data_IF_839179919256
#
_entry.id   IF_839179919256
#
_cell.length_a   1.000
_cell.length_b   1.000
_cell.length_c   1.000
_cell.angle_alpha   90.00
_cell.angle_beta   90.00
_cell.angle_gamma   90.00
#
_symmetry.space_group_name_H-M   'P 1'
#
loop_
_entity.id
_entity.type
_entity.pdbx_description
1 polymer ?
#
# COMPACT_ATOMS: atom_id res chain seq x y z
N UNK A 1 14.66 15.10 -0.33
CA UNK A 1 14.20 13.77 -0.06
C UNK A 1 12.62 13.29 0.12
N UNK A 2 12.05 13.06 0.02
CA UNK A 2 10.42 13.11 0.45
C UNK A 2 10.28 11.87 0.05
N UNK A 3 8.90 11.48 0.80
CA UNK A 3 8.09 10.22 0.71
C UNK A 3 6.78 10.64 -0.15
N UNK A 4 6.58 9.55 -1.22
CA UNK A 4 5.80 10.01 -1.99
C UNK A 4 4.47 8.68 -1.94
N UNK A 5 3.49 8.74 -2.57
CA UNK A 5 2.89 7.09 -2.49
C UNK A 5 2.22 6.83 -3.48
N UNK A 6 1.71 5.63 -4.30
CA UNK A 6 1.37 4.91 -5.28
C UNK A 6 0.93 3.57 -5.19
N UNK A 7 -0.63 3.49 -4.92
CA UNK A 7 -0.90 2.11 -4.86
C UNK A 7 -1.47 1.60 -5.73
N UNK A 8 -1.66 0.11 -6.15
CA UNK A 8 -2.35 -0.42 -7.10
C UNK A 8 -2.00 -0.21 -8.41
N UNK A 9 -0.71 -0.27 -8.65
CA UNK A 9 -0.16 -0.63 -10.09
C UNK A 9 -0.62 -1.52 -10.79
N UNK A 10 -0.75 -2.45 -10.71
CA UNK A 10 -1.92 -3.43 -11.34
C UNK A 10 -1.02 -4.19 -12.44
N UNK A 11 -0.34 -4.01 -12.36
CA UNK A 11 0.85 -4.71 -13.34
C UNK A 11 0.96 -6.13 -13.99
N UNK A 12 0.75 -5.99 -15.06
CA UNK A 12 0.22 -7.38 -16.10
C UNK A 12 1.67 -7.38 -17.36
N UNK A 13 2.34 -7.22 -17.09
CA UNK A 13 3.41 -7.01 -18.01
C UNK A 13 4.52 -8.51 -18.76
N UNK A 14 4.29 -9.56 -17.61
CA UNK A 14 4.08 -10.86 -17.56
C UNK A 14 2.71 -11.68 -18.44
N UNK A 15 1.70 -11.36 -17.92
CA UNK A 15 0.71 -11.39 -17.96
C UNK A 15 -0.89 -11.00 -18.83
N UNK A 16 -0.49 -10.21 -19.94
CA UNK A 16 -0.92 -9.31 -20.91
C UNK A 16 -2.55 -9.13 -20.87
N UNK A 17 -3.02 -10.80 -21.09
CA UNK A 17 -4.39 -10.85 -20.59
C UNK A 17 -5.12 -10.45 -19.17
N UNK A 18 -4.56 -9.82 -18.32
CA UNK A 18 -5.18 -9.46 -17.14
C UNK A 18 -4.98 -8.28 -17.06
N UNK A 19 -4.18 -6.67 -18.40
CA UNK A 19 -4.85 -5.87 -18.04
C UNK A 19 -5.99 -5.60 -17.97
N UNK A 20 -5.80 -4.32 -16.77
CA UNK A 20 -7.02 -3.15 -16.15
C UNK A 20 -7.33 -2.53 -17.54
N UNK A 21 -6.57 -2.42 -18.14
CA UNK A 21 -7.52 -1.58 -19.78
C UNK A 21 -8.19 -2.19 -20.54
N UNK A 22 -8.50 -3.57 -20.12
CA UNK A 22 -9.56 -4.60 -20.82
C UNK A 22 -11.18 -4.27 -19.98
N UNK A 23 -10.89 -3.88 -18.97
CA UNK A 23 -11.80 -3.88 -18.22
C UNK A 23 -12.38 -2.71 -18.09
N UNK A 24 -11.49 -1.69 -18.03
CA UNK A 24 -11.48 0.22 -17.58
C UNK A 24 -11.30 1.46 -18.55
N UNK A 25 -11.86 1.99 -19.42
CA UNK A 25 -11.11 2.73 -20.07
C UNK A 25 -10.51 3.70 -19.79
N UNK A 26 -10.49 3.93 -17.96
CA UNK A 26 -9.88 5.05 -17.11
C UNK A 26 -8.31 4.77 -17.30
N UNK A 27 -8.36 3.36 -17.68
CA UNK A 27 -6.46 2.57 -17.33
C UNK A 27 -5.91 2.44 -18.71
N UNK A 28 -6.29 3.28 -20.06
CA UNK A 28 -5.94 3.40 -20.84
C UNK A 28 -4.29 4.18 -21.05
N UNK A 29 -3.46 3.51 -21.55
CA UNK A 29 -2.02 3.43 -22.02
C UNK A 29 -1.35 3.79 -19.82
N UNK A 30 -1.98 2.76 -19.16
CA UNK A 30 -1.69 3.51 -17.21
C UNK A 30 -0.45 3.10 -17.13
N UNK A 31 0.79 1.73 -18.07
CA UNK A 31 1.70 1.86 -17.91
C UNK A 31 2.67 2.83 -18.15
N UNK A 32 2.58 3.23 -19.31
CA UNK A 32 3.45 4.35 -19.54
C UNK A 32 2.72 5.58 -18.88
N UNK A 33 1.48 6.24 -18.60
CA UNK A 33 1.09 7.29 -17.68
C UNK A 33 2.28 7.10 -16.43
N UNK A 34 2.42 6.31 -15.44
CA UNK A 34 3.06 5.44 -14.64
C UNK A 34 4.30 6.15 -14.96
N UNK A 35 4.66 5.34 -15.55
CA UNK A 35 6.32 5.63 -15.90
C UNK A 35 6.86 6.95 -16.11
N UNK A 36 5.83 7.49 -17.03
CA UNK A 36 6.08 9.16 -17.07
C UNK A 36 5.55 9.77 -15.99
N UNK A 37 4.64 9.72 -15.01
CA UNK A 37 4.68 10.79 -13.87
C UNK A 37 5.28 10.03 -12.92
N UNK A 38 5.94 9.38 -12.52
CA UNK A 38 6.78 8.77 -11.87
C UNK A 38 8.17 9.08 -12.21
N UNK A 39 8.74 9.36 -13.16
CA UNK A 39 10.22 9.99 -13.54
C UNK A 39 10.03 11.83 -13.43
N UNK A 40 8.23 12.13 -13.58
CA UNK A 40 8.75 13.52 -13.54
C UNK A 40 8.25 14.11 -12.03
N UNK A 41 7.77 13.10 -11.27
CA UNK A 41 7.60 13.51 -9.80
C UNK A 41 8.59 13.36 -8.84
N UNK A 42 9.26 12.21 -8.69
CA UNK A 42 10.14 11.01 -7.66
C UNK A 42 11.69 11.38 -8.87
N UNK A 43 12.76 11.70 -7.80
CA UNK A 43 13.89 11.58 -7.64
C UNK A 43 14.79 10.36 -7.05
N UNK A 44 15.82 9.76 -7.80
CA UNK A 44 16.47 8.55 -7.04
C UNK A 44 16.58 8.63 -5.49
N UNK A 45 16.97 9.64 -4.47
CA UNK A 45 17.00 10.58 -3.22
C UNK A 45 14.99 9.98 -2.16
N UNK A 46 14.29 9.94 -3.29
CA UNK A 46 13.25 9.80 -2.42
C UNK A 46 12.80 8.71 -2.33
N UNK A 47 11.31 8.47 -1.51
CA UNK A 47 10.81 7.20 -0.78
C UNK A 47 9.53 6.88 -1.71
N UNK A 48 8.96 5.88 -2.19
CA UNK A 48 7.71 5.91 -2.85
C UNK A 48 7.33 4.07 -2.24
N UNK A 49 5.70 4.80 -0.80
CA UNK A 49 5.02 3.44 -0.43
C UNK A 49 4.17 3.00 -1.79
N UNK A 50 3.99 1.87 -1.50
CA UNK A 50 3.32 0.96 -2.62
C UNK A 50 2.20 0.16 -1.78
N UNK A 51 1.15 0.35 -1.41
CA UNK A 51 0.01 -0.03 -0.75
C UNK A 51 -0.54 -1.20 -1.02
N UNK A 52 0.09 -2.24 -2.10
CA UNK A 52 -0.12 -3.45 -2.32
C UNK A 52 -1.00 -3.13 -3.75
N UNK A 53 -1.36 -4.47 -4.29
CA UNK A 53 -2.09 -4.69 -5.37
C UNK A 53 -1.19 -4.03 -6.71
N UNK A 54 0.22 -4.77 -6.37
CA UNK A 54 1.53 -4.23 -7.57
C UNK A 54 1.19 -5.03 -8.93
N UNK A 55 1.30 -6.77 -8.63
CA UNK A 55 1.38 -7.05 -10.40
C UNK A 55 0.10 -8.45 -10.18
N UNK A 56 -0.85 -8.43 -11.06
CA UNK A 56 -1.58 -9.87 -11.54
C UNK A 56 -0.96 -11.13 -11.31
N UNK A 57 0.67 -11.04 -11.33
CA UNK A 57 1.31 -12.42 -11.33
C UNK A 57 0.49 -13.28 -10.48
N UNK A 58 0.83 -14.76 -10.50
CA UNK A 58 0.37 -15.35 -9.52
C UNK A 58 1.18 -15.96 -8.35
N UNK A 59 2.64 -15.95 -9.42
CA UNK A 59 3.02 -16.66 -8.55
C UNK A 59 4.81 -15.34 -8.23
N UNK A 60 5.56 -15.51 -7.54
CA UNK A 60 6.78 -14.81 -7.92
C UNK A 60 7.57 -14.36 -8.61
N UNK A 61 7.78 -15.85 -9.17
CA UNK A 61 8.77 -15.52 -10.49
C UNK A 61 8.16 -15.38 -12.10
N UNK A 62 6.51 -15.59 -11.89
CA UNK A 62 6.24 -14.91 -12.56
C UNK A 62 5.53 -13.48 -12.58
N UNK A 63 6.08 -12.29 -11.77
CA UNK A 63 6.05 -10.67 -11.38
C UNK A 63 7.25 -10.36 -11.81
N UNK A 64 8.53 -10.90 -12.19
CA UNK A 64 9.67 -10.53 -12.48
C UNK A 64 9.93 -9.74 -13.50
N UNK A 65 8.96 -9.31 -15.00
CA UNK A 65 8.94 -8.46 -15.65
C UNK A 65 8.44 -7.02 -14.82
N UNK A 66 7.10 -6.87 -13.85
CA UNK A 66 6.50 -5.92 -13.44
C UNK A 66 7.74 -5.92 -12.24
N UNK A 67 8.02 -6.38 -11.55
CA UNK A 67 9.26 -6.04 -10.59
C UNK A 67 10.14 -5.58 -11.19
N UNK A 68 11.11 -5.56 -12.81
CA UNK A 68 11.86 -5.01 -13.58
C UNK A 68 11.10 -3.56 -14.06
N UNK A 69 10.59 -3.11 -14.02
CA UNK A 69 9.84 -2.04 -14.21
C UNK A 69 9.73 -1.47 -12.90
N UNK A 70 9.56 -1.57 -11.93
CA UNK A 70 9.16 -0.80 -10.72
C UNK A 70 10.99 -1.10 -10.78
N UNK A 71 11.18 -1.42 -10.12
CA UNK A 71 13.00 -1.20 -10.41
C UNK A 71 13.98 -0.30 -10.82
N UNK A 72 13.41 0.21 -12.22
CA UNK A 72 13.75 1.17 -13.38
C UNK A 72 13.59 2.06 -12.87
N UNK A 73 12.29 2.15 -12.35
CA UNK A 73 12.06 3.83 -12.05
C UNK A 73 12.96 4.22 -10.87
N UNK A 74 13.13 5.75 -10.50
CA UNK A 74 13.64 6.73 -9.55
C UNK A 74 13.46 5.83 -7.97
N UNK A 75 14.12 6.10 -7.42
CA UNK A 75 13.46 6.46 -5.69
C UNK A 75 13.97 4.68 -5.01
N UNK A 76 13.78 4.76 -3.84
CA UNK A 76 13.66 3.63 -3.12
C UNK A 76 12.05 3.02 -2.90
N UNK A 77 11.87 1.83 -2.57
CA UNK A 77 10.65 1.57 -3.22
C UNK A 77 10.04 0.56 -1.98
N UNK A 78 9.04 1.05 -0.95
CA UNK A 78 8.55 0.15 0.07
C UNK A 78 7.47 -0.40 -0.82
N UNK A 79 6.96 -2.15 -0.63
CA UNK A 79 5.91 -2.71 -1.19
C UNK A 79 5.21 -3.08 0.00
N UNK A 80 4.16 -3.06 0.12
CA UNK A 80 3.39 -3.69 1.20
C UNK A 80 2.24 -4.63 0.08
N UNK A 81 1.55 -5.43 0.93
CA UNK A 81 0.35 -6.70 0.09
C UNK A 81 -0.52 -5.98 -0.05
N UNK A 82 -1.04 -6.56 -1.27
CA UNK A 82 -2.72 -6.17 -1.70
C UNK A 82 -3.73 -7.26 -1.71
N UNK A 83 -4.68 -7.32 -2.21
CA UNK A 83 -5.60 -8.08 -2.22
C UNK A 83 -5.37 -9.12 -3.64
N UNK A 84 -5.08 -8.80 -4.62
CA UNK A 84 -4.41 -9.02 -5.89
C UNK A 84 -2.82 -9.51 -5.84
N UNK A 85 -2.40 -9.53 -4.70
CA UNK A 85 -1.20 -10.30 -4.61
C UNK A 85 -0.72 -11.17 -4.41
N UNK A 86 -1.36 -12.30 -5.53
CA UNK A 86 -1.20 -13.33 -5.50
C UNK A 86 0.65 -14.55 -5.30
N UNK A 87 1.04 -13.84 -5.72
CA UNK A 87 2.75 -13.78 -5.96
C UNK A 87 3.42 -14.16 -4.76
N UNK A 88 2.51 -12.70 -3.84
CA UNK A 88 2.87 -12.86 -2.31
C UNK A 88 2.95 -14.27 -1.34
N UNK A 89 4.29 -14.66 -1.27
CA UNK A 89 4.81 -15.42 -0.47
C UNK A 89 5.69 -15.33 1.26
N UNK A 90 6.32 -16.20 1.24
CA UNK A 90 7.38 -15.97 2.31
C UNK A 90 8.24 -15.18 2.60
N UNK A 91 8.45 -14.13 3.54
CA UNK A 91 9.41 -13.03 3.24
C UNK A 91 10.56 -13.86 2.72
N UNK A 92 11.51 -14.44 3.10
CA UNK A 92 12.66 -15.43 2.87
C UNK A 92 12.55 -15.66 1.32
N UNK A 93 11.55 -16.03 0.75
CA UNK A 93 11.30 -16.62 -0.56
C UNK A 93 11.05 -15.31 -1.78
N UNK A 94 10.90 -13.86 -1.33
CA UNK A 94 10.78 -12.68 -2.03
C UNK A 94 12.38 -12.38 -1.63
N UNK A 95 12.87 -12.13 -1.09
CA UNK A 95 13.68 -11.40 -0.60
C UNK A 95 15.03 -11.95 -1.56
N UNK A 96 14.80 -13.25 -1.24
CA UNK A 96 15.54 -14.18 -1.78
C UNK A 96 15.68 -13.71 -3.44
N UNK A 97 14.39 -13.99 -4.14
CA UNK A 97 14.03 -13.51 -5.39
C UNK A 97 14.59 -12.52 -5.66
N UNK A 98 14.54 -11.32 -5.38
CA UNK A 98 14.87 -9.80 -5.19
C UNK A 98 16.53 -9.92 -5.34
N UNK A 99 16.96 -10.94 -4.00
CA UNK A 99 18.56 -10.71 -4.50
C UNK A 99 19.11 -11.14 -5.59
N UNK A 100 18.46 -12.14 -6.11
CA UNK A 100 18.91 -12.85 -7.70
C UNK A 100 18.99 -12.06 -8.75
N UNK A 101 17.26 -11.48 -8.46
CA UNK A 101 17.74 -10.24 -9.66
C UNK A 101 17.99 -9.22 -9.53
N UNK A 102 18.80 -8.77 -8.35
CA UNK A 102 19.54 -7.11 -8.64
C UNK A 102 18.39 -6.44 -8.07
N UNK A 103 17.35 -6.40 -7.46
CA UNK A 103 16.27 -5.73 -7.44
C UNK A 103 16.45 -4.81 -6.08
N UNK A 104 17.53 -4.07 -5.72
CA UNK A 104 18.40 -3.70 -4.98
C UNK A 104 17.67 -2.60 -3.95
N UNK A 105 16.53 -1.47 -4.84
CA UNK A 105 16.06 -0.36 -4.27
C UNK A 105 14.72 -0.40 -4.31
N UNK A 106 14.15 -1.82 -3.85
CA UNK A 106 13.02 -2.62 -3.34
C UNK A 106 12.90 -3.28 -1.97
N UNK A 107 12.23 -3.23 -0.86
CA UNK A 107 11.89 -3.36 0.50
C UNK A 107 10.49 -3.94 0.45
N UNK A 108 10.35 -5.27 1.25
CA UNK A 108 8.70 -5.45 1.84
C UNK A 108 8.84 -4.88 3.48
N UNK A 109 7.53 -3.95 2.98
CA UNK A 109 6.69 -4.23 4.42
C UNK A 109 5.29 -4.87 5.04
N UNK A 110 5.71 -5.90 5.63
CA UNK A 110 5.04 -6.91 6.57
C UNK A 110 5.21 -6.62 7.83
N UNK A 111 4.50 -5.73 8.65
CA UNK A 111 4.47 -5.82 10.05
C UNK A 111 5.79 -5.24 10.62
N UNK A 112 6.74 -4.96 10.00
CA UNK A 112 8.36 -4.85 10.32
C UNK A 112 8.30 -2.90 9.96
N UNK A 113 9.46 -2.52 10.74
CA UNK A 113 9.37 -1.57 10.82
C UNK A 113 10.67 -0.87 9.90
N UNK A 114 10.50 -0.23 9.10
CA UNK A 114 11.55 0.77 7.79
C UNK A 114 11.65 2.47 8.04
N UNK A 115 12.72 2.86 8.37
CA UNK A 115 13.07 3.95 8.49
C UNK A 115 13.49 4.77 7.15
N UNK A 116 12.81 6.13 6.30
CA UNK A 116 13.16 6.76 5.92
C UNK A 116 13.06 8.08 6.18
N UNK A 117 13.80 9.49 5.82
CA UNK A 117 13.28 11.05 5.93
C UNK A 117 12.82 11.09 7.14
N UNK A 118 13.31 10.56 8.14
CA UNK A 118 13.47 10.96 9.08
C UNK A 118 11.69 10.20 9.96
N UNK A 119 11.11 9.48 9.23
CA UNK A 119 9.52 8.85 9.43
C UNK A 119 9.95 7.04 9.77
N UNK A 120 9.21 7.17 10.38
CA UNK A 120 8.77 5.53 10.69
C UNK A 120 8.04 5.11 9.74
N UNK A 121 7.96 3.71 9.09
CA UNK A 121 7.08 3.12 8.13
C UNK A 121 6.87 1.85 8.58
N UNK A 122 5.61 1.18 8.59
CA UNK A 122 5.26 -0.05 9.10
C UNK A 122 4.19 -0.27 8.18
N UNK A 123 3.36 -1.80 7.91
CA UNK A 123 2.44 -1.77 6.93
C UNK A 123 1.91 -3.12 7.03
N UNK A 124 0.49 -3.80 6.79
CA UNK A 124 0.17 -5.00 6.76
C UNK A 124 -1.19 -4.21 5.25
N UNK A 125 -1.63 -5.39 4.92
CA UNK A 125 -2.97 -5.36 3.65
C UNK A 125 -4.18 -4.94 4.46
N UNK A 126 -4.94 -4.82 5.73
CA UNK A 126 -6.06 -4.52 6.40
C UNK A 126 -6.98 -5.39 5.70
N UNK A 127 -8.58 -5.01 5.57
CA UNK A 127 -9.70 -5.57 5.38
C UNK A 127 -10.44 -4.67 5.42
N UNK A 128 -11.03 -4.42 4.52
CA UNK A 128 -12.43 -3.05 4.38
C UNK A 128 -13.86 -4.00 5.31
N UNK A 129 -14.15 -2.91 5.64
CA UNK A 129 -15.67 -3.36 6.70
C UNK A 129 -16.45 -2.70 6.44
N UNK A 130 -17.49 -2.68 5.88
CA UNK A 130 -18.46 -1.78 5.64
C UNK A 130 -20.03 -1.66 6.66
N UNK A 131 -19.66 -2.77 7.56
CA UNK A 131 -20.97 -2.84 8.79
C UNK A 131 -20.12 -3.83 9.82
N UNK A 132 -20.56 -3.69 11.02
CA UNK A 132 -20.75 -4.88 12.09
C UNK A 132 -21.32 -5.77 11.22
N UNK A 133 -22.24 -5.98 10.78
CA UNK A 133 -23.06 -6.86 10.02
C UNK A 133 -22.06 -7.82 9.33
N UNK A 134 -21.10 -7.38 8.39
CA UNK A 134 -20.58 -7.97 7.82
C UNK A 134 -19.00 -8.78 7.94
N UNK A 135 -19.34 -8.95 9.27
CA UNK A 135 -18.09 -9.66 10.31
C UNK A 135 -19.11 -10.85 10.97
N UNK A 136 -19.52 -10.90 10.78
CA UNK A 136 -20.92 -12.03 11.38
C UNK A 136 -20.97 -13.17 11.06
N UNK A 137 -20.35 -13.41 9.02
CA UNK A 137 -19.87 -14.61 8.91
C UNK A 137 -18.42 -14.92 9.24
N UNK A 138 -18.50 -16.42 9.51
CA UNK A 138 -17.62 -17.42 10.14
C UNK A 138 -16.38 -16.89 9.51
N UNK A 139 -16.30 -16.80 7.99
CA UNK A 139 -14.68 -16.69 7.26
C UNK A 139 -14.05 -14.59 6.87
N UNK A 140 -15.23 -14.09 7.58
CA UNK A 140 -14.78 -12.27 7.66
C UNK A 140 -14.64 -12.20 8.72
N UNK A 141 -15.06 -12.70 9.68
CA UNK A 141 -14.63 -12.86 11.56
C UNK A 141 -12.97 -13.00 11.45
N UNK A 142 -13.00 -14.36 10.71
CA UNK A 142 -11.42 -14.88 11.50
C UNK A 142 -10.12 -13.84 10.72
N UNK A 143 -10.64 -13.43 9.30
CA UNK A 143 -9.77 -12.55 8.42
C UNK A 143 -9.52 -11.42 9.21
N UNK A 144 -10.59 -10.79 9.25
CA UNK A 144 -10.69 -9.28 10.53
C UNK A 144 -10.08 -9.25 11.34
N UNK A 145 -10.11 -10.50 12.96
CA UNK A 145 -9.57 -10.56 14.00
C UNK A 145 -8.37 -10.79 13.48
N UNK A 146 -7.77 -11.42 12.43
CA UNK A 146 -6.14 -11.65 12.31
C UNK A 146 -5.94 -9.97 11.81
N UNK A 147 -6.19 -9.12 10.95
CA UNK A 147 -5.94 -7.98 10.60
C UNK A 147 -5.96 -6.95 11.63
N UNK A 148 -6.86 -6.99 13.00
CA UNK A 148 -7.11 -6.11 14.08
C UNK A 148 -5.33 -7.06 14.47
N UNK A 149 -5.26 -7.81 14.87
CA UNK A 149 -3.78 -7.94 15.51
C UNK A 149 -2.55 -7.67 14.75
N UNK A 150 -2.94 -7.63 13.37
CA UNK A 150 -1.62 -7.11 12.72
C UNK A 150 -1.72 -5.64 12.50
N UNK A 151 -2.73 -4.75 12.54
CA UNK A 151 -2.64 -3.61 12.55
C UNK A 151 -1.82 -2.97 14.33
N UNK A 152 -2.39 -3.92 15.46
CA UNK A 152 -1.77 -3.95 16.79
C UNK A 152 -0.23 -4.20 16.66
N UNK A 153 0.08 -4.71 15.80
CA UNK A 153 1.30 -5.69 15.60
C UNK A 153 1.83 -4.55 14.86
N UNK A 154 1.65 -3.58 14.12
CA UNK A 154 2.65 -2.17 13.31
C UNK A 154 2.10 -1.20 14.30
N UNK A 155 1.29 -1.24 15.28
CA UNK A 155 1.80 0.21 15.82
C UNK A 155 2.49 -0.57 17.47
N UNK A 156 2.92 -1.40 17.96
CA UNK A 156 3.72 -1.65 19.06
C UNK A 156 4.90 -1.57 18.56
N UNK A 157 5.14 -2.23 17.43
CA UNK A 157 6.48 -2.37 16.59
C UNK A 157 7.17 -0.45 17.00
N UNK A 158 6.23 0.35 16.09
CA UNK A 158 6.32 1.97 15.91
C UNK A 158 6.83 1.97 17.49
N UNK A 159 5.97 2.24 18.55
CA UNK A 159 6.04 2.35 19.79
C UNK A 159 7.37 2.00 20.25
N UNK A 160 7.64 0.38 19.89
CA UNK A 160 8.59 -0.24 20.12
C UNK A 160 10.29 0.67 19.36
N UNK A 161 10.35 1.41 18.52
CA UNK A 161 10.99 1.58 17.79
C UNK A 161 10.96 3.02 18.07
N UNK A 162 10.29 3.59 18.35
CA UNK A 162 10.37 5.01 19.04
C UNK A 162 9.54 5.42 20.24
N UNK A 163 10.03 5.08 21.41
CA UNK A 163 8.89 5.39 22.81
C UNK A 163 8.78 6.69 22.52
N UNK A 164 9.68 7.61 22.42
CA UNK A 164 8.99 9.31 22.61
C UNK A 164 8.10 9.67 21.59
N UNK A 165 7.79 8.98 20.64
CA UNK A 165 7.47 9.28 19.29
C UNK A 165 8.32 10.65 18.58
N UNK A 166 9.64 10.77 18.60
CA UNK A 166 10.27 12.00 17.61
C UNK A 166 10.15 11.72 16.48
N UNK A 167 9.55 10.83 15.74
CA UNK A 167 9.80 10.74 13.93
C UNK A 167 8.24 10.35 13.85
N UNK A 168 7.60 10.49 12.40
CA UNK A 168 6.70 10.58 11.87
C UNK A 168 6.64 9.04 11.77
N UNK A 169 5.42 8.85 12.82
CA UNK A 169 4.75 7.47 12.16
C UNK A 169 3.76 7.08 10.88
N UNK A 170 3.94 6.50 9.91
CA UNK A 170 2.94 6.28 8.59
C UNK A 170 2.98 4.52 8.36
N UNK A 171 1.51 4.69 8.41
CA UNK A 171 0.90 3.25 8.07
C UNK A 171 0.75 3.00 7.05
N UNK A 172 1.41 1.94 5.87
CA UNK A 172 0.98 1.30 4.75
C UNK A 172 0.11 0.43 5.24
N UNK A 173 -1.65 0.65 4.71
CA UNK A 173 -2.56 -0.24 4.15
C UNK A 173 -3.43 -0.18 3.12
N UNK A 174 -3.63 -1.62 2.71
CA UNK A 174 -4.19 -1.88 0.97
C UNK A 174 -6.00 -1.60 1.15
N UNK A 175 -6.25 -1.95 1.91
CA UNK A 175 -7.75 -2.08 2.48
C UNK A 175 -8.30 -0.47 3.20
N UNK A 176 -9.15 0.19 2.53
CA UNK A 176 -9.10 1.58 3.37
C UNK A 176 -9.49 1.18 4.82
N UNK A 177 -8.91 1.71 5.78
CA UNK A 177 -9.71 1.39 7.16
C UNK A 177 -10.72 2.68 7.69
N UNK A 178 -11.13 3.49 6.61
CA UNK A 178 -12.12 4.45 6.92
C UNK A 178 -12.64 4.48 5.24
N UNK A 179 -14.12 4.80 5.23
CA UNK A 179 -14.30 5.82 4.34
C UNK A 179 -15.49 6.82 5.15
N UNK A 180 -15.75 7.55 3.31
CA UNK A 180 -16.52 8.99 3.34
C UNK A 180 -18.11 8.84 3.66
N UNK A 181 -18.51 7.38 4.06
CA UNK A 181 -19.82 7.71 4.01
C UNK A 181 -20.11 5.87 5.20
N UNK A 182 -19.26 5.54 6.12
CA UNK A 182 -18.53 4.48 6.99
C UNK A 182 -19.07 5.36 8.24
N UNK A 183 -19.95 4.41 8.91
CA UNK A 183 -20.31 4.55 10.08
C UNK A 183 -19.41 4.22 11.74
N UNK A 184 -18.66 3.23 10.99
CA UNK A 184 -18.21 1.82 11.45
C UNK A 184 -16.40 1.79 11.34
N UNK A 185 -15.41 2.21 12.69
CA UNK A 185 -14.55 3.35 12.42
C UNK A 185 -13.20 2.45 13.10
N UNK A 186 -13.92 0.98 13.67
CA UNK A 186 -12.86 0.65 14.59
C UNK A 186 -11.12 0.60 14.35
N UNK A 187 -10.81 0.41 13.27
CA UNK A 187 -9.53 0.04 12.62
C UNK A 187 -9.44 1.46 12.26
N UNK A 188 -9.98 2.50 12.32
CA UNK A 188 -9.31 3.96 12.06
C UNK A 188 -9.06 4.37 13.57
N UNK A 189 -9.64 4.31 14.25
CA UNK A 189 -9.35 4.48 15.84
C UNK A 189 -8.71 3.69 16.03
N UNK A 190 -8.49 2.44 16.00
CA UNK A 190 -7.16 1.93 16.54
C UNK A 190 -6.10 2.39 15.88
N UNK A 191 -5.64 2.99 14.73
CA UNK A 191 -5.05 3.90 14.17
C UNK A 191 -4.24 4.76 14.94
N UNK A 192 -5.44 5.67 14.99
CA UNK A 192 -5.20 7.10 15.23
C UNK A 192 -4.72 6.66 17.39
N UNK A 193 -5.51 6.19 18.09
CA UNK A 193 -5.16 5.65 19.58
C UNK A 193 -3.96 5.19 19.43
N UNK A 194 -3.20 4.57 18.58
CA UNK A 194 -2.25 3.62 18.27
C UNK A 194 -0.93 5.03 18.11
N UNK A 195 -0.70 5.99 17.97
CA UNK A 195 -0.16 7.56 17.49
C UNK A 195 0.41 7.34 16.33
N UNK A 196 -0.50 6.81 15.17
CA UNK A 196 0.16 6.70 13.86
C UNK A 196 -0.26 8.39 13.05
N UNK A 197 0.72 9.21 12.81
CA UNK A 197 0.69 10.48 12.14
C UNK A 197 -0.47 10.17 10.83
N UNK A 198 0.06 9.47 9.81
CA UNK A 198 -0.42 9.08 8.38
C UNK A 198 -0.63 7.78 7.92
N UNK A 199 -1.63 7.77 7.43
CA UNK A 199 -2.10 6.38 6.94
C UNK A 199 -2.25 6.66 5.74
N UNK A 200 -1.74 5.79 4.66
CA UNK A 200 -1.86 5.94 3.52
C UNK A 200 -2.30 4.36 2.95
N UNK A 201 -3.64 4.84 2.70
CA UNK A 201 -4.05 3.42 1.17
C UNK A 201 -4.72 3.13 -0.19
N UNK A 202 -5.10 2.13 -0.49
CA UNK A 202 -5.15 1.92 -2.23
C UNK A 202 -6.77 1.51 -1.88
N UNK A 203 -6.75 0.52 -3.00
CA UNK A 203 -8.08 -0.44 -2.77
C UNK A 203 -9.07 0.15 -3.79
N UNK A 204 -8.92 1.61 -3.73
CA UNK A 204 -11.10 1.81 -4.24
C UNK A 204 -10.32 2.64 -5.62
N UNK A 205 -11.00 1.83 -6.91
CA UNK A 205 -11.48 2.16 -8.10
C UNK A 205 -12.30 2.49 -8.44
N UNK A 206 -12.33 3.42 -9.67
CA UNK A 206 -13.23 3.76 -10.57
C UNK A 206 -14.98 4.60 -9.69
N UNK A 207 -15.76 3.96 -9.65
CA UNK A 207 -17.20 4.28 -9.12
C UNK A 207 -16.70 4.24 -6.92
N UNK A 208 -16.19 3.42 -6.49
CA UNK A 208 -15.76 3.07 -5.59
C UNK A 208 -14.79 4.77 -4.84
N UNK A 209 -14.27 5.46 -5.84
CA UNK A 209 -13.53 6.65 -5.30
C UNK A 209 -13.94 7.53 -4.07
N UNK A 210 -15.71 7.54 -4.65
CA UNK A 210 -16.91 7.65 -3.74
C UNK A 210 -16.51 7.45 -2.23
N UNK A 211 -16.01 6.58 -2.11
CA UNK A 211 -15.66 5.92 -0.54
C UNK A 211 -14.40 6.63 0.12
N UNK A 212 -13.66 7.31 -0.73
CA UNK A 212 -12.44 7.61 -0.12
C UNK A 212 -12.19 8.68 0.74
N UNK A 213 -11.94 8.34 1.67
CA UNK A 213 -12.09 9.38 2.77
C UNK A 213 -10.68 10.36 2.97
N UNK A 214 -10.53 11.22 2.33
CA UNK A 214 -9.17 12.12 2.29
C UNK A 214 -9.25 12.84 3.61
N UNK A 215 -8.29 13.15 4.55
CA UNK A 215 -8.45 14.12 5.70
C UNK A 215 -7.78 13.48 6.65
N UNK A 216 -8.21 14.09 7.82
CA UNK A 216 -7.96 14.22 9.18
C UNK A 216 -9.19 13.07 10.27
N UNK A 217 -8.80 12.04 10.49
CA UNK A 217 -9.48 11.39 11.97
C UNK A 217 -8.73 11.22 13.13
N UNK A 218 -9.49 11.94 14.30
CA UNK A 218 -8.85 11.50 15.60
C UNK A 218 -7.17 11.77 15.33
N UNK A 219 -6.27 12.81 14.79
CA UNK A 219 -5.24 13.11 14.47
C UNK A 219 -4.19 12.12 13.81
N UNK A 220 -4.51 11.35 12.99
CA UNK A 220 -4.19 10.74 12.17
C UNK A 220 -4.65 10.95 10.43
N UNK A 221 -3.93 11.55 9.78
CA UNK A 221 -4.20 11.77 8.24
C UNK A 221 -4.25 10.81 7.64
N UNK A 222 -5.55 10.39 6.67
CA UNK A 222 -5.79 9.52 6.06
C UNK A 222 -5.44 9.70 4.57
N UNK A 223 -4.91 9.00 3.83
CA UNK A 223 -4.53 9.48 2.30
C UNK A 223 -4.91 8.24 1.61
N UNK A 224 -5.28 8.55 0.22
CA UNK A 224 -5.99 7.43 -0.95
C UNK A 224 -4.95 7.58 -1.64
N UNK A 225 -4.11 6.41 -1.77
CA UNK A 225 -3.15 6.39 -3.15
C UNK A 225 -3.37 5.46 -4.66
N UNK A 226 -4.40 4.91 -4.26
CA UNK A 226 -4.95 4.20 -5.34
C UNK A 226 -4.47 4.97 -7.12
N UNK A 227 -3.62 4.14 -7.70
CA UNK A 227 -3.46 4.88 -9.01
C UNK A 227 -4.53 5.72 -9.75
N UNK A 228 -5.54 5.01 -10.36
CA UNK A 228 -6.39 5.40 -11.03
C UNK A 228 -7.36 6.89 -10.14
N UNK A 229 -7.30 6.83 -8.86
CA UNK A 229 -7.47 8.26 -8.30
C UNK A 229 -6.83 9.52 -8.42
N UNK A 230 -5.53 8.85 -8.16
CA UNK A 230 -4.33 10.20 -7.55
C UNK A 230 -4.07 10.54 -9.60
N UNK A 231 -4.83 9.93 -10.27
CA UNK A 231 -4.16 9.65 -11.95
C UNK A 231 -2.77 9.34 -12.26
N UNK A 232 -2.54 8.87 -11.90
CA UNK A 232 -1.41 7.59 -12.29
C UNK A 232 -0.31 8.41 -11.73
N UNK A 233 -0.39 9.30 -10.80
CA UNK A 233 1.12 10.19 -10.38
C UNK A 233 1.34 9.96 -8.79
N UNK A 234 2.63 9.45 -8.69
CA UNK A 234 3.03 9.35 -7.14
C UNK A 234 2.19 10.61 -6.30
N UNK A 235 1.72 10.60 -5.08
CA UNK A 235 1.41 11.91 -4.40
C UNK A 235 2.26 11.94 -3.22
N UNK A 236 2.69 13.07 -2.84
CA UNK A 236 3.81 13.22 -1.99
C UNK A 236 3.04 13.23 -0.49
N UNK A 237 3.24 12.85 0.74
CA UNK A 237 3.04 12.16 1.67
C UNK A 237 3.88 12.98 2.60
N UNK A 238 5.24 13.08 2.84
CA UNK A 238 6.19 14.30 3.68
C UNK A 238 7.40 14.95 2.88
#
# INVERSE_FOLDING_TARGET
MAIYALADLHLCLSCPDKSMEICWATWTDYVERIKKNWNETVTDEDTVLVPGDISWATYVDKAEEDFRFISELPGRKLLSRGNHDYWWTTMKKMEDFFAEKGFENMEFVRTNVLESEGCLITGTRGWMIESKDSIEGSENRKIYEREKLRIQMCIDKLKEADPDHDKKHILMIHYPPITAKQSFTEFASMIAEGGVDICVYGHLHGRSHSKAFEGEFEGTRFICSSADFVGFKPVKIV
#
